data_IF_228077679614
#
_entry.id   IF_228077679614
#
_cell.length_a   1.000
_cell.length_b   1.000
_cell.length_c   1.000
_cell.angle_alpha   90.00
_cell.angle_beta   90.00
_cell.angle_gamma   90.00
#
_symmetry.space_group_name_H-M   'P 1'
#
loop_
_entity.id
_entity.type
_entity.pdbx_description
1 polymer ?
#
# COMPACT_ATOMS: atom_id res chain seq x y z
N UNK A 1 -3.13 -14.91 -14.49
CA UNK A 1 -4.07 -14.81 -13.08
C UNK A 1 -4.42 -13.37 -13.29
N UNK A 2 -3.94 -12.59 -13.60
CA UNK A 2 -4.03 -11.02 -13.65
C UNK A 2 -5.27 -10.79 -14.66
N UNK A 3 -5.45 -11.48 -15.76
CA UNK A 3 -6.74 -11.41 -16.63
C UNK A 3 -7.69 -11.84 -15.88
N UNK A 4 -7.50 -12.77 -15.10
CA UNK A 4 -8.83 -13.31 -14.23
C UNK A 4 -9.06 -12.89 -12.80
N UNK A 5 -8.22 -12.10 -12.17
CA UNK A 5 -8.78 -11.17 -10.85
C UNK A 5 -9.40 -9.97 -11.69
N UNK A 6 -8.92 -9.90 -12.48
CA UNK A 6 -9.43 -7.89 -13.19
C UNK A 6 -10.89 -8.47 -14.00
N UNK A 7 -11.03 -9.69 -14.17
CA UNK A 7 -12.36 -9.98 -14.70
C UNK A 7 -13.01 -9.91 -13.18
N UNK A 8 -12.69 -10.75 -12.33
CA UNK A 8 -13.45 -10.73 -11.24
C UNK A 8 -13.85 -9.22 -10.25
N UNK A 9 -12.69 -8.68 -10.44
CA UNK A 9 -13.13 -7.04 -10.55
C UNK A 9 -14.42 -6.20 -11.28
N UNK A 10 -14.29 -6.59 -12.35
CA UNK A 10 -15.19 -5.96 -13.43
C UNK A 10 -16.56 -6.00 -13.04
N UNK A 11 -16.90 -7.64 -12.49
CA UNK A 11 -17.95 -8.56 -12.34
C UNK A 11 -18.83 -8.00 -10.62
N UNK A 12 -17.44 -7.83 -10.35
CA UNK A 12 -18.15 -7.62 -8.47
C UNK A 12 -17.87 -5.62 -8.34
N UNK A 13 -17.72 -5.37 -9.08
CA UNK A 13 -17.50 -3.06 -9.25
C UNK A 13 -16.48 -2.99 -8.22
N UNK A 14 -15.90 -3.69 -8.29
CA UNK A 14 -14.80 -3.50 -7.27
C UNK A 14 -13.27 -2.95 -8.66
N UNK A 15 -12.64 -1.88 -7.48
CA UNK A 15 -11.56 -1.36 -8.39
C UNK A 15 -10.10 -2.69 -8.84
N UNK A 16 -10.22 -2.03 -10.13
CA UNK A 16 -9.39 -3.02 -10.56
C UNK A 16 -8.31 -3.47 -10.42
N UNK A 17 -7.54 -2.33 -9.35
CA UNK A 17 -6.07 -2.58 -8.60
C UNK A 17 -6.57 -3.87 -7.30
N UNK A 18 -7.18 -3.48 -6.81
CA UNK A 18 -7.93 -4.14 -5.40
C UNK A 18 -7.67 -5.85 -5.64
N UNK A 19 -7.66 -6.26 -7.69
CA UNK A 19 -7.16 -7.40 -7.96
C UNK A 19 -6.03 -8.00 -8.10
N UNK A 20 -5.25 -6.53 -8.41
CA UNK A 20 -3.77 -6.70 -8.21
C UNK A 20 -3.12 -7.42 -7.29
N UNK A 21 -3.26 -6.46 -6.09
CA UNK A 21 -3.49 -6.57 -4.72
C UNK A 21 -3.71 -8.04 -4.26
N UNK A 22 -4.98 -8.62 -4.66
CA UNK A 22 -5.22 -9.67 -4.70
C UNK A 22 -4.37 -10.57 -5.28
N UNK A 23 -3.89 -10.51 -6.24
CA UNK A 23 -3.29 -11.01 -7.39
C UNK A 23 -1.38 -11.51 -6.71
N UNK A 24 -1.41 -10.90 -6.01
CA UNK A 24 0.19 -10.80 -5.44
C UNK A 24 -0.16 -11.55 -4.38
N UNK A 25 -1.42 -10.97 -3.55
CA UNK A 25 -1.26 -12.02 -1.96
C UNK A 25 -1.62 -13.80 -2.70
N UNK A 26 -2.44 -13.71 -3.22
CA UNK A 26 -2.48 -15.37 -3.69
C UNK A 26 -0.93 -16.22 -3.82
N UNK A 27 -0.19 -14.93 -4.99
CA UNK A 27 1.27 -16.03 -4.82
C UNK A 27 1.63 -16.00 -3.74
N UNK A 28 2.03 -14.94 -3.06
CA UNK A 28 2.93 -15.13 -1.47
C UNK A 28 2.13 -15.95 -0.17
N UNK A 29 0.53 -16.29 -0.33
CA UNK A 29 0.01 -17.21 0.13
C UNK A 29 0.60 -18.51 0.14
N UNK A 30 0.99 -19.29 -1.35
CA UNK A 30 1.23 -20.48 -1.89
C UNK A 30 2.75 -20.64 -2.10
N UNK A 31 3.56 -19.82 -1.83
CA UNK A 31 4.68 -19.34 -1.65
C UNK A 31 5.29 -20.40 -0.07
N UNK A 32 4.26 -19.50 0.72
CA UNK A 32 4.41 -19.46 2.02
C UNK A 32 4.07 -21.32 2.82
N UNK A 33 2.66 -21.19 2.01
CA UNK A 33 1.97 -22.48 2.57
C UNK A 33 2.29 -23.96 1.83
N UNK A 34 2.83 -23.94 0.87
CA UNK A 34 3.20 -24.81 -0.33
C UNK A 34 1.55 -25.84 0.09
N UNK A 35 0.62 -25.35 -0.22
CA UNK A 35 -0.23 -26.91 0.31
C UNK A 35 -1.01 -27.22 -0.92
N UNK A 36 -0.50 -27.27 -2.14
CA UNK A 36 -1.17 -27.25 -3.49
C UNK A 36 -1.18 -29.15 -3.21
N UNK A 37 -2.18 -29.81 -3.48
CA UNK A 37 -2.34 -31.00 -3.16
C UNK A 37 -3.10 -31.59 -4.86
N UNK A 38 -2.36 -32.12 -6.11
CA UNK A 38 -2.96 -32.98 -7.22
C UNK A 38 -4.09 -33.59 -7.04
N UNK A 39 -4.33 -34.26 -6.05
CA UNK A 39 -5.18 -35.26 -5.65
C UNK A 39 -6.48 -34.49 -5.72
N UNK A 40 -6.63 -33.59 -5.37
CA UNK A 40 -7.41 -32.12 -4.87
C UNK A 40 -8.50 -31.72 -6.22
N UNK A 41 -7.45 -32.17 -7.34
CA UNK A 41 -8.07 -31.46 -8.68
C UNK A 41 -8.34 -32.20 -9.72
N UNK A 42 -9.35 -32.72 -9.91
CA UNK A 42 -9.95 -34.06 -10.79
C UNK A 42 -9.75 -33.22 -12.27
N UNK A 43 -8.46 -32.68 -12.90
CA UNK A 43 -8.26 -32.27 -14.14
C UNK A 43 -7.24 -32.77 -14.85
N UNK A 44 -7.66 -32.98 -15.61
CA UNK A 44 -6.34 -34.05 -16.51
C UNK A 44 -4.96 -32.75 -16.99
N UNK A 45 -5.59 -31.88 -17.75
CA UNK A 45 -4.38 -30.41 -17.22
C UNK A 45 -3.57 -29.80 -16.56
N UNK A 46 -2.49 -30.17 -16.10
CA UNK A 46 -1.76 -29.89 -15.00
C UNK A 46 -2.06 -28.08 -14.61
N UNK A 47 -1.95 -27.58 -15.92
CA UNK A 47 -1.84 -25.46 -15.94
C UNK A 47 -3.17 -25.31 -15.69
N UNK A 48 -4.18 -26.50 -16.34
CA UNK A 48 -6.01 -25.65 -15.72
C UNK A 48 -5.81 -25.98 -14.36
N UNK A 49 -5.07 -27.05 -13.70
CA UNK A 49 -5.74 -27.66 -12.75
C UNK A 49 -4.83 -26.31 -11.82
N UNK A 50 -3.46 -26.17 -12.26
CA UNK A 50 -2.89 -25.25 -11.13
C UNK A 50 -3.93 -23.40 -11.07
N UNK A 51 -3.98 -23.00 -12.04
CA UNK A 51 -5.09 -22.09 -12.45
C UNK A 51 -6.51 -22.51 -11.56
N UNK A 52 -6.55 -23.25 -11.70
CA UNK A 52 -8.00 -23.54 -10.92
C UNK A 52 -7.96 -23.46 -9.22
N UNK A 53 -6.56 -23.77 -8.74
CA UNK A 53 -5.99 -23.70 -7.59
C UNK A 53 -6.16 -21.96 -6.96
N UNK A 54 -5.47 -21.83 -8.09
CA UNK A 54 -5.07 -20.00 -7.71
C UNK A 54 -6.27 -19.84 -7.46
N UNK A 55 -7.14 -19.65 -8.54
CA UNK A 55 -8.39 -19.03 -8.80
C UNK A 55 -9.23 -19.26 -7.18
N UNK A 56 -9.67 -20.39 -6.91
CA UNK A 56 -10.10 -20.56 -5.69
C UNK A 56 -9.58 -20.04 -4.53
N UNK A 57 -8.30 -19.89 -4.29
CA UNK A 57 -7.16 -19.06 -3.56
C UNK A 57 -7.73 -17.20 -3.54
N UNK A 58 -7.45 -16.82 -4.79
CA UNK A 58 -8.00 -15.25 -5.03
C UNK A 58 -9.40 -15.33 -4.58
N UNK A 59 -10.37 -15.96 -4.75
CA UNK A 59 -11.86 -15.94 -4.45
C UNK A 59 -12.19 -15.87 -2.87
N UNK A 60 -11.33 -16.89 -2.20
CA UNK A 60 -11.43 -16.74 -1.21
C UNK A 60 -11.18 -15.67 -0.42
N UNK A 61 -9.65 -14.73 -1.01
CA UNK A 61 -9.62 -13.33 -0.64
C UNK A 61 -10.36 -12.41 -0.87
N UNK A 62 -11.07 -12.33 -1.96
CA UNK A 62 -11.96 -11.19 -2.33
C UNK A 62 -12.98 -10.96 -1.76
N UNK A 63 -13.67 -12.75 -0.98
CA UNK A 63 -14.46 -12.73 -0.25
C UNK A 63 -14.09 -12.40 0.90
N UNK A 64 -13.54 -12.26 1.59
CA UNK A 64 -12.56 -11.95 3.00
C UNK A 64 -12.40 -10.15 3.07
N UNK A 65 -12.07 -9.56 1.47
CA UNK A 65 -12.03 -8.40 1.48
C UNK A 65 -13.29 -7.78 1.37
N UNK A 66 -13.95 -8.47 0.82
CA UNK A 66 -15.35 -7.97 0.75
C UNK A 66 -16.25 -7.91 2.21
N UNK A 67 -16.14 -9.02 3.04
CA UNK A 67 -16.63 -9.26 4.14
C UNK A 67 -15.53 -8.04 5.31
N UNK A 68 -14.88 -7.55 5.05
CA UNK A 68 -13.92 -6.65 5.64
C UNK A 68 -13.88 -5.57 6.03
N UNK A 69 -14.35 -4.88 4.46
CA UNK A 69 -14.68 -3.62 3.70
C UNK A 69 -16.56 -3.44 3.87
N UNK A 70 -17.25 -4.27 4.14
CA UNK A 70 -18.46 -4.02 4.48
C UNK A 70 -18.67 -3.64 5.83
N UNK A 71 -17.85 -3.52 6.83
CA UNK A 71 -17.71 -4.01 8.48
C UNK A 71 -16.91 -2.33 9.00
N UNK A 72 -16.19 -1.87 8.04
CA UNK A 72 -15.04 -1.00 8.47
C UNK A 72 -15.05 0.17 7.65
N UNK A 73 -16.15 1.82 8.28
CA UNK A 73 -15.77 3.24 7.85
C UNK A 73 -14.06 3.38 7.57
N UNK A 74 -13.34 3.01 6.94
CA UNK A 74 -12.00 3.85 6.52
C UNK A 74 -11.39 5.03 6.99
N UNK A 75 -11.54 4.79 7.68
CA UNK A 75 -11.18 6.40 8.30
C UNK A 75 -9.38 6.53 7.43
N UNK A 76 -9.01 7.17 6.16
CA UNK A 76 -7.68 6.84 5.55
C UNK A 76 -7.03 8.02 6.70
N UNK A 77 -6.53 7.60 7.12
CA UNK A 77 -5.22 8.38 8.27
C UNK A 77 -3.95 8.64 7.52
N UNK A 78 -3.58 9.96 7.26
CA UNK A 78 -2.26 10.11 6.56
C UNK A 78 -0.92 10.09 7.64
N UNK A 79 0.14 10.20 7.32
CA UNK A 79 1.17 10.60 8.18
C UNK A 79 1.05 11.86 8.84
N UNK A 80 0.10 12.51 8.32
CA UNK A 80 0.45 13.85 9.25
C UNK A 80 -0.84 13.87 9.81
N UNK A 81 -1.94 13.34 9.60
CA UNK A 81 -3.33 12.97 10.82
C UNK A 81 -2.80 12.22 12.31
N UNK A 82 -1.85 11.43 11.79
CA UNK A 82 -1.08 11.43 13.58
C UNK A 82 -0.39 12.32 14.12
N UNK A 83 0.25 13.02 13.38
CA UNK A 83 0.75 14.48 13.67
C UNK A 83 0.08 15.36 14.08
N UNK A 84 -1.35 15.46 13.50
CA UNK A 84 -2.26 16.19 13.71
C UNK A 84 -3.00 15.81 14.99
N UNK A 85 -3.46 14.61 15.24
CA UNK A 85 -3.67 14.28 16.32
C UNK A 85 -2.99 14.39 18.08
N UNK A 86 -1.76 14.53 17.59
CA UNK A 86 -0.71 14.28 18.48
C UNK A 86 -0.70 16.49 19.18
N UNK A 87 -0.90 16.76 18.72
CA UNK A 87 -1.31 18.42 18.57
C UNK A 87 -2.94 18.30 19.23
N UNK A 88 -3.17 18.07 20.22
CA UNK A 88 -4.90 18.05 20.53
C UNK A 88 -4.86 19.67 21.23
N UNK A 89 -5.45 20.30 20.08
CA UNK A 89 -5.72 22.09 20.44
C UNK A 89 -6.94 22.18 19.52
N UNK A 90 -7.99 22.71 19.57
CA UNK A 90 -8.91 23.55 18.69
C UNK A 90 -8.02 24.39 17.67
N UNK A 91 -8.79 23.83 16.01
CA UNK A 91 -8.59 24.60 14.85
C UNK A 91 -7.95 25.86 15.08
N UNK A 92 -7.26 26.18 15.84
CA UNK A 92 -6.94 27.82 15.64
C UNK A 92 -5.91 28.17 14.52
N UNK A 93 -5.88 29.29 13.68
CA UNK A 93 -5.18 29.50 13.02
C UNK A 93 -3.67 29.87 13.46
N UNK A 94 -3.38 29.81 14.46
CA UNK A 94 -1.89 29.69 15.48
C UNK A 94 -1.48 28.06 15.14
N UNK A 95 -2.72 27.28 15.66
CA UNK A 95 -2.20 25.78 15.07
C UNK A 95 -1.84 25.18 14.04
N UNK A 96 -2.52 25.73 12.49
CA UNK A 96 -2.08 25.72 11.06
C UNK A 96 -0.85 25.73 11.25
N UNK A 97 -0.56 27.30 11.50
CA UNK A 97 0.83 27.63 11.46
C UNK A 97 2.27 26.68 12.16
N UNK A 98 1.98 26.43 13.55
CA UNK A 98 2.81 25.69 13.79
C UNK A 98 2.62 23.82 13.36
N UNK A 99 1.63 23.53 13.02
CA UNK A 99 1.43 22.34 12.13
C UNK A 99 2.68 22.43 10.50
N UNK A 100 2.35 23.53 10.01
CA UNK A 100 2.94 23.65 8.58
C UNK A 100 4.92 23.84 9.21
N UNK A 101 4.84 24.42 9.87
CA UNK A 101 6.50 24.80 11.06
C UNK A 101 7.17 23.53 10.90
N UNK A 102 6.24 22.88 11.79
CA UNK A 102 7.12 21.66 12.21
C UNK A 102 6.59 20.68 10.80
N UNK A 103 5.93 20.55 10.13
CA UNK A 103 5.90 19.90 8.98
C UNK A 103 7.15 20.37 7.98
N UNK A 104 7.71 21.37 7.99
CA UNK A 104 8.28 21.98 7.24
C UNK A 104 9.92 21.43 8.02
N UNK A 105 9.86 21.73 9.47
CA UNK A 105 11.31 21.18 9.91
C UNK A 105 11.50 19.62 9.77
N UNK A 106 10.53 18.48 9.86
CA UNK A 106 10.28 17.26 9.80
C UNK A 106 11.09 17.09 8.01
N UNK A 107 10.10 17.59 6.83
CA UNK A 107 10.50 17.64 5.47
C UNK A 107 12.25 18.12 5.22
N UNK A 108 12.80 18.85 5.92
CA UNK A 108 14.07 19.16 5.39
C UNK A 108 15.12 18.32 6.58
N UNK A 109 14.91 17.44 7.30
CA UNK A 109 15.80 16.34 7.93
C UNK A 109 15.64 15.51 7.10
N UNK A 110 14.63 15.61 5.70
CA UNK A 110 15.08 14.18 4.28
C UNK A 110 15.45 14.90 3.61
N UNK A 111 16.28 14.19 2.70
CA UNK A 111 17.10 14.30 1.38
C UNK A 111 15.91 14.35 0.53
N UNK A 112 16.30 14.82 -0.49
CA UNK A 112 15.61 15.69 -1.63
C UNK A 112 15.14 14.12 -2.84
N UNK A 113 15.42 12.91 -2.38
CA UNK A 113 15.41 11.61 -3.10
C UNK A 113 14.05 11.24 -2.29
N UNK A 114 14.60 11.47 -0.97
CA UNK A 114 13.20 10.86 0.31
C UNK A 114 12.38 11.88 0.31
N UNK A 115 12.41 13.03 -0.03
CA UNK A 115 11.10 13.50 -0.13
C UNK A 115 10.22 13.74 -1.40
N UNK A 116 10.85 13.52 -2.58
CA UNK A 116 9.80 13.11 -3.72
C UNK A 116 9.55 11.81 -3.66
N UNK A 117 9.69 10.71 -2.92
CA UNK A 117 9.08 9.47 -2.82
C UNK A 117 8.49 8.99 -1.76
N UNK A 118 8.03 10.38 -0.48
CA UNK A 118 6.83 10.65 0.59
C UNK A 118 6.10 11.00 0.08
N UNK A 119 6.02 12.18 -0.55
CA UNK A 119 5.69 13.48 -1.12
C UNK A 119 4.55 12.17 -1.91
N UNK A 120 5.44 11.34 -2.78
CA UNK A 120 4.21 10.57 -4.24
C UNK A 120 3.83 9.41 -3.74
N UNK A 121 4.34 9.02 -2.41
CA UNK A 121 3.58 8.18 -1.55
C UNK A 121 2.55 8.60 -1.02
N UNK A 122 2.65 9.68 -0.49
CA UNK A 122 1.25 10.44 0.15
C UNK A 122 0.19 10.51 -0.86
N UNK A 123 0.65 11.23 -1.68
CA UNK A 123 -0.57 11.42 -3.08
C UNK A 123 -1.21 10.45 -3.09
N UNK A 124 -0.54 9.42 -3.85
CA UNK A 124 -1.21 7.56 -4.01
C UNK A 124 -1.84 6.94 -2.65
N UNK A 125 -0.58 7.08 -1.36
CA UNK A 125 -1.52 6.23 -0.34
C UNK A 125 -3.20 6.78 0.01
N UNK A 126 -3.71 7.55 -0.75
CA UNK A 126 -5.34 7.99 -0.65
C UNK A 126 -6.06 6.75 -1.45
N UNK A 127 -5.40 6.57 -1.94
CA UNK A 127 -6.53 5.17 -2.85
C UNK A 127 -5.60 3.87 -2.83
N UNK A 128 -4.48 3.48 -2.63
CA UNK A 128 -3.32 2.57 -2.74
C UNK A 128 -2.37 2.28 -1.46
N UNK A 129 -2.52 0.86 -1.01
CA UNK A 129 -1.50 0.39 -0.47
C UNK A 129 0.09 0.58 -0.42
N UNK A 130 0.11 0.40 -2.56
CA UNK A 130 1.39 0.60 -2.82
C UNK A 130 1.37 1.54 -3.57
N UNK A 131 2.71 2.07 -4.51
CA UNK A 131 2.91 2.81 -5.09
C UNK A 131 2.49 1.83 -6.55
N UNK A 132 1.99 2.17 -7.86
CA UNK A 132 1.28 0.98 -8.73
C UNK A 132 2.84 1.53 -9.62
N UNK A 133 3.13 0.72 -10.67
CA UNK A 133 4.42 0.17 -11.30
C UNK A 133 4.44 1.54 -11.95
N UNK A 134 4.02 1.69 -12.94
CA UNK A 134 3.92 3.00 -13.97
C UNK A 134 4.69 4.16 -13.17
N UNK A 135 3.75 4.87 -11.67
CA UNK A 135 4.50 5.34 -10.99
C UNK A 135 6.09 5.07 -10.53
N UNK A 136 6.10 3.85 -9.44
CA UNK A 136 7.32 3.82 -9.22
C UNK A 136 8.23 3.57 -11.01
N UNK A 137 8.15 3.43 -11.98
CA UNK A 137 8.84 3.48 -13.10
C UNK A 137 9.17 5.37 -13.10
N UNK A 138 8.33 6.12 -13.42
CA UNK A 138 8.80 7.03 -13.25
C UNK A 138 9.43 7.82 -12.44
N UNK A 139 9.42 7.30 -10.62
CA UNK A 139 10.11 7.59 -9.62
C UNK A 139 11.07 6.77 -10.20
N UNK A 140 11.48 6.24 -10.51
CA UNK A 140 13.08 5.60 -10.72
C UNK A 140 14.01 6.24 -12.02
N UNK A 141 13.08 6.56 -13.10
CA UNK A 141 14.04 7.26 -14.17
C UNK A 141 14.45 9.10 -13.62
N UNK A 142 13.17 9.39 -12.77
CA UNK A 142 13.15 10.79 -12.22
C UNK A 142 14.20 10.86 -11.06
N UNK A 143 14.64 9.96 -10.31
CA UNK A 143 15.50 9.86 -9.43
C UNK A 143 17.31 9.06 -9.26
N UNK A 144 16.93 8.69 -10.75
CA UNK A 144 17.85 8.07 -11.52
C UNK A 144 18.37 6.66 -9.94
N UNK A 145 17.11 5.80 -10.29
CA UNK A 145 17.63 4.58 -9.42
C UNK A 145 16.79 3.59 -9.51
N UNK A 146 17.27 2.55 -9.44
CA UNK A 146 16.22 0.90 -9.60
C UNK A 146 14.96 0.98 -8.58
N UNK A 147 13.69 0.46 -9.42
CA UNK A 147 12.67 0.50 -8.75
C UNK A 147 12.59 -0.18 -7.39
N UNK A 148 13.36 -1.53 -6.59
CA UNK A 148 13.95 -1.92 -5.68
C UNK A 148 14.16 -0.93 -4.52
N UNK A 149 14.88 0.29 -5.30
CA UNK A 149 15.92 1.10 -3.94
C UNK A 149 14.58 2.23 -3.73
N UNK A 150 13.74 2.33 -4.39
CA UNK A 150 12.23 3.09 -4.17
C UNK A 150 11.74 2.96 -3.06
N UNK A 151 11.45 1.38 -2.80
CA UNK A 151 11.25 0.84 -1.51
C UNK A 151 11.75 0.76 -0.43
N UNK A 152 13.34 0.97 -0.54
CA UNK A 152 14.48 1.32 0.31
C UNK A 152 14.19 2.40 0.68
N UNK A 153 14.13 3.27 0.49
CA UNK A 153 14.08 4.40 0.08
C UNK A 153 12.57 5.30 0.81
N UNK A 154 11.69 4.51 0.65
CA UNK A 154 10.73 4.99 1.19
C UNK A 154 10.31 4.55 2.34
N UNK A 155 11.12 3.05 2.81
CA UNK A 155 10.83 2.94 4.59
C UNK A 155 12.19 3.88 5.03
N UNK A 156 13.09 4.16 4.82
CA UNK A 156 13.69 4.95 5.28
C UNK A 156 13.91 6.76 5.33
N UNK A 157 12.49 7.04 4.44
CA UNK A 157 12.02 7.95 5.45
C UNK A 157 10.83 8.25 6.02
N UNK A 158 10.33 7.66 5.72
CA UNK A 158 8.89 6.88 7.10
C UNK A 158 9.95 6.70 8.25
N UNK A 159 11.05 6.28 8.79
CA UNK A 159 11.56 5.64 9.95
C UNK A 159 12.06 6.56 10.31
N UNK A 160 12.82 7.39 9.13
CA UNK A 160 13.30 9.24 10.02
C UNK A 160 11.87 9.96 9.98
N UNK A 161 10.92 10.14 9.42
CA UNK A 161 9.82 10.95 10.10
C UNK A 161 9.38 10.35 11.52
N UNK A 162 8.97 9.43 11.38
CA UNK A 162 8.61 8.70 12.69
C UNK A 162 9.35 9.05 13.69
N UNK A 163 11.01 8.96 13.75
CA UNK A 163 11.81 9.65 14.86
C UNK A 163 11.80 11.08 15.16
N UNK A 164 11.34 11.59 13.93
CA UNK A 164 10.99 13.53 14.39
C UNK A 164 9.91 13.65 14.84
N UNK A 165 8.59 13.05 14.68
CA UNK A 165 7.45 13.02 15.55
C UNK A 165 7.81 12.46 16.75
N UNK A 166 8.63 11.47 17.05
CA UNK A 166 8.71 10.98 18.89
C UNK A 166 9.76 11.87 19.20
N UNK A 167 10.44 12.52 18.68
CA UNK A 167 11.32 13.82 19.00
C UNK A 167 10.78 15.03 19.64
N UNK A 168 9.47 15.01 18.45
CA UNK A 168 8.77 16.32 18.85
C UNK A 168 7.74 16.27 20.00
N UNK A 169 7.55 15.05 20.28
CA UNK A 169 6.29 14.04 21.26
C UNK A 169 6.79 14.40 22.49
N UNK A 170 8.03 13.95 22.61
CA UNK A 170 9.09 13.96 23.92
C UNK A 170 9.50 14.89 24.30
N UNK A 171 9.51 16.74 23.71
CA UNK A 171 9.52 17.76 24.15
C UNK A 171 8.40 18.93 24.60
#
# INVERSE_FOLDING_TARGET
MDKECSKICQNRKIDPHIGTEIAHETFERIRRYKSFKEDEIKITDDRKAILVYLIRISVRLFNSYHSKNSKQDIIHRTYFDDIADTVNGSFDIKDLKQKKDISIKILKKLTHKEQRVLLTDMEYKRHQKYLPDDVLDTLADELKVKKDTIRKIRERAIDKLKKAIDEINQN
#
